data_IF_722092024873
#
_entry.id   IF_722092024873
#
_cell.length_a   1.000
_cell.length_b   1.000
_cell.length_c   1.000
_cell.angle_alpha   90.00
_cell.angle_beta   90.00
_cell.angle_gamma   90.00
#
_symmetry.space_group_name_H-M   'P 1'
#
loop_
_entity.id
_entity.type
_entity.pdbx_description
1 polymer ?
#
# COMPACT_ATOMS: atom_id res chain seq x y z
N UNK A 1 -3.82 -23.87 3.74
CA UNK A 1 -2.51 -22.74 3.95
C UNK A 1 -3.37 -21.11 3.40
N UNK A 2 -3.96 -21.15 2.37
CA UNK A 2 -3.94 -20.47 1.36
C UNK A 2 -5.19 -19.37 2.15
N UNK A 3 -5.81 -20.27 2.52
CA UNK A 3 -7.11 -19.35 3.58
C UNK A 3 -6.52 -18.30 4.30
N UNK A 4 -6.07 -19.24 5.18
CA UNK A 4 -5.19 -18.44 6.38
C UNK A 4 -4.21 -17.11 5.95
N UNK A 5 -3.99 -17.30 5.51
CA UNK A 5 -2.82 -16.05 4.31
C UNK A 5 -3.59 -15.02 4.04
N UNK A 6 -5.15 -15.28 3.28
CA UNK A 6 -5.78 -13.92 2.72
C UNK A 6 -6.17 -13.66 4.24
N UNK A 7 -7.13 -14.66 5.49
CA UNK A 7 -7.36 -13.72 6.35
C UNK A 7 -5.98 -12.74 7.37
N UNK A 8 -4.78 -13.24 7.45
CA UNK A 8 -4.23 -12.40 7.28
C UNK A 8 -3.21 -11.02 6.72
N UNK A 9 -4.09 -11.23 5.41
CA UNK A 9 -3.90 -10.15 4.43
C UNK A 9 -4.77 -9.31 4.81
N UNK A 10 -6.46 -9.60 5.27
CA UNK A 10 -7.34 -8.91 5.61
C UNK A 10 -7.49 -8.26 6.78
N UNK A 11 -6.50 -9.28 7.87
CA UNK A 11 -6.33 -8.57 9.04
C UNK A 11 -5.21 -7.28 8.71
N UNK A 12 -3.96 -7.42 8.13
CA UNK A 12 -3.71 -6.07 7.46
C UNK A 12 -4.38 -4.76 6.83
N UNK A 13 -4.98 -4.89 6.11
CA UNK A 13 -5.72 -4.12 5.56
C UNK A 13 -6.43 -3.52 6.60
N UNK A 14 -7.48 -4.21 7.62
CA UNK A 14 -8.17 -3.52 8.69
C UNK A 14 -7.29 -2.79 9.83
N UNK A 15 -6.56 -3.63 10.07
CA UNK A 15 -5.08 -2.75 10.78
C UNK A 15 -5.12 -1.52 10.04
N UNK A 16 -4.46 -1.31 8.68
CA UNK A 16 -3.97 0.12 8.06
C UNK A 16 -5.45 1.05 7.83
N UNK A 17 -6.36 0.41 8.15
CA UNK A 17 -7.87 1.36 8.04
C UNK A 17 -8.37 1.61 9.16
N UNK A 18 -7.78 0.91 10.16
CA UNK A 18 -7.96 1.85 11.76
C UNK A 18 -6.39 2.38 12.00
N UNK A 19 -5.55 2.24 11.64
CA UNK A 19 -4.33 3.23 11.52
C UNK A 19 -4.74 4.92 10.99
N UNK A 20 -5.26 4.64 9.53
CA UNK A 20 -5.64 5.97 8.76
C UNK A 20 -6.60 6.53 9.61
N UNK A 21 -7.66 5.97 10.10
CA UNK A 21 -8.39 6.54 10.99
C UNK A 21 -7.95 7.30 12.22
N UNK A 22 -7.58 6.63 12.86
CA UNK A 22 -6.44 7.29 14.29
C UNK A 22 -5.60 8.36 14.06
N UNK A 23 -4.86 8.02 13.49
CA UNK A 23 -3.79 9.14 12.57
C UNK A 23 -4.66 10.82 12.20
N UNK A 24 -5.94 10.16 11.96
CA UNK A 24 -6.52 11.51 11.07
C UNK A 24 -7.17 12.38 12.19
N UNK A 25 -7.90 11.26 13.14
CA UNK A 25 -8.86 12.18 14.11
C UNK A 25 -7.22 12.68 15.37
N UNK A 26 -5.60 11.83 15.30
CA UNK A 26 -4.71 12.58 16.21
C UNK A 26 -4.66 13.74 15.47
N UNK A 27 -4.48 13.97 13.96
CA UNK A 27 -3.77 15.24 13.62
C UNK A 27 -5.20 16.27 13.63
N UNK A 28 -6.17 16.20 13.79
CA UNK A 28 -7.28 16.75 14.00
C UNK A 28 -7.27 17.87 15.45
N UNK A 29 -6.52 17.05 16.16
CA UNK A 29 -6.81 17.25 17.79
C UNK A 29 -5.43 18.15 17.73
N UNK A 30 -4.49 17.79 17.07
CA UNK A 30 -3.25 18.48 16.99
C UNK A 30 -3.56 19.70 17.12
N UNK A 31 -3.10 20.52 18.09
CA UNK A 31 -3.15 22.13 18.03
C UNK A 31 -1.93 22.80 17.25
N UNK A 32 -2.16 24.15 16.37
CA UNK A 32 -1.44 24.35 15.46
C UNK A 32 0.33 24.39 16.22
N UNK A 33 0.54 24.32 15.80
CA UNK A 33 2.63 24.29 16.30
C UNK A 33 2.70 23.16 17.50
N UNK A 34 1.79 22.49 17.90
CA UNK A 34 2.46 21.08 18.69
C UNK A 34 2.96 20.16 17.77
N UNK A 35 3.37 19.45 18.18
CA UNK A 35 3.91 17.82 17.47
C UNK A 35 2.55 17.06 18.01
N UNK A 36 2.45 16.31 16.48
CA UNK A 36 1.54 15.51 16.15
C UNK A 36 1.67 13.70 16.97
N UNK A 37 2.92 13.52 17.19
CA UNK A 37 3.29 12.49 18.25
C UNK A 37 2.81 12.42 19.46
N UNK A 38 2.59 13.98 20.32
CA UNK A 38 1.88 13.68 21.20
C UNK A 38 0.28 13.66 21.82
N UNK A 39 0.21 12.79 20.17
CA UNK A 39 -1.41 12.74 20.55
C UNK A 39 -1.90 11.54 20.72
N UNK A 40 -1.93 10.79 21.55
CA UNK A 40 -2.27 9.33 21.68
C UNK A 40 -2.78 8.61 20.56
N UNK A 41 -3.75 9.09 19.92
CA UNK A 41 -4.60 8.33 19.07
C UNK A 41 -3.57 8.73 17.71
N UNK A 42 -2.83 9.76 17.48
CA UNK A 42 -1.90 9.58 16.44
C UNK A 42 -0.64 8.64 16.54
N UNK A 43 0.12 8.25 17.85
CA UNK A 43 0.61 7.03 18.35
C UNK A 43 0.04 5.37 17.92
N UNK A 44 -1.25 5.55 18.45
CA UNK A 44 -1.97 4.39 18.73
C UNK A 44 -2.11 3.77 17.05
N UNK A 45 -2.83 4.71 16.09
CA UNK A 45 -2.86 5.07 14.49
C UNK A 45 -1.15 4.49 13.94
N UNK A 46 -0.18 4.57 14.36
CA UNK A 46 1.38 4.73 13.84
C UNK A 46 2.12 3.29 14.10
N UNK A 47 1.62 2.83 15.27
CA UNK A 47 1.11 1.45 15.74
C UNK A 47 0.87 0.64 15.20
N UNK A 48 -0.47 0.37 14.93
CA UNK A 48 -1.59 -0.32 14.49
C UNK A 48 -1.09 0.17 12.71
N UNK A 49 -0.51 1.05 11.96
CA UNK A 49 0.15 0.85 10.46
C UNK A 49 1.44 0.06 10.88
N UNK A 50 2.10 -0.15 11.28
CA UNK A 50 2.94 -0.86 11.79
C UNK A 50 2.79 -2.39 12.05
N UNK A 51 1.96 -2.56 12.55
CA UNK A 51 1.06 -3.95 12.68
C UNK A 51 0.80 -4.75 11.46
N UNK A 52 -0.24 -3.20 10.60
CA UNK A 52 -0.50 -3.74 9.51
C UNK A 52 0.33 -4.56 8.21
N UNK A 53 1.38 -3.28 8.19
CA UNK A 53 2.62 -4.15 7.56
C UNK A 53 3.35 -5.07 8.23
N UNK A 54 3.34 -5.49 9.33
CA UNK A 54 3.58 -6.90 9.86
C UNK A 54 2.82 -8.27 8.96
N UNK A 55 1.77 -7.70 9.15
CA UNK A 55 0.83 -8.45 8.79
C UNK A 55 1.00 -8.74 7.17
N UNK A 56 1.00 -7.64 6.63
CA UNK A 56 1.14 -7.84 5.32
C UNK A 56 2.10 -8.49 4.84
N UNK A 57 3.53 -8.28 5.71
CA UNK A 57 4.68 -8.71 5.14
C UNK A 57 4.54 -10.78 5.43
N UNK A 58 3.60 -10.56 6.54
CA UNK A 58 3.25 -12.19 6.45
C UNK A 58 2.67 -12.86 5.86
N UNK A 59 1.74 -11.95 5.22
CA UNK A 59 0.79 -12.38 3.74
C UNK A 59 1.66 -12.54 2.40
N UNK A 60 2.60 -12.02 2.18
CA UNK A 60 3.31 -11.98 1.17
C UNK A 60 4.36 -13.17 1.55
N UNK A 61 4.23 -13.86 2.62
CA UNK A 61 5.07 -15.25 2.55
C UNK A 61 4.23 -16.53 1.90
N UNK A 62 2.92 -16.57 1.49
CA UNK A 62 2.07 -17.40 0.98
C UNK A 62 1.48 -16.88 -0.18
N UNK A 63 1.13 -15.80 -0.63
CA UNK A 63 0.37 -15.25 -1.07
C UNK A 63 1.18 -14.35 -2.21
N UNK A 64 0.68 -14.31 -3.72
CA UNK A 64 1.60 -13.23 -4.63
C UNK A 64 1.63 -11.95 -4.35
N UNK A 65 2.72 -11.57 -4.82
CA UNK A 65 2.83 -9.75 -4.25
C UNK A 65 0.98 -8.77 -4.77
N UNK A 66 1.01 -9.02 -5.98
CA UNK A 66 -0.54 -8.37 -6.33
C UNK A 66 -1.62 -8.64 -5.89
N UNK A 67 -1.40 -10.29 -5.44
CA UNK A 67 -2.75 -10.67 -4.67
C UNK A 67 -2.64 -9.66 -3.53
N UNK A 68 -1.71 -9.90 -2.00
CA UNK A 68 -1.83 -8.96 -0.82
C UNK A 68 -1.99 -7.61 -1.40
N UNK A 69 -1.19 -7.17 -2.10
CA UNK A 69 -1.15 -4.86 -2.68
C UNK A 69 -2.99 -5.24 -3.07
N UNK A 70 -3.51 -5.99 -4.06
CA UNK A 70 -4.91 -6.07 -4.43
C UNK A 70 -5.82 -5.73 -2.45
N UNK A 71 -5.57 -6.34 -1.19
CA UNK A 71 -6.14 -6.37 -0.69
C UNK A 71 -5.83 -5.50 0.06
N UNK A 72 -4.57 -5.11 0.47
CA UNK A 72 -3.93 -3.85 1.03
C UNK A 72 -4.89 -2.85 0.43
N UNK A 73 -5.01 -2.79 -0.80
CA UNK A 73 -5.76 -1.15 -1.82
C UNK A 73 -6.85 -1.29 -0.67
N UNK A 74 -7.63 -2.04 -0.30
CA UNK A 74 -8.98 -2.31 -0.13
C UNK A 74 -9.07 -1.66 1.63
N UNK A 75 -8.39 -0.78 2.42
CA UNK A 75 -8.18 -0.35 2.82
C UNK A 75 -8.62 0.99 2.48
N UNK A 76 -8.58 1.51 1.51
CA UNK A 76 -8.89 2.53 1.43
C UNK A 76 -10.33 3.28 1.13
N UNK A 77 -11.28 1.87 0.41
CA UNK A 77 -12.64 1.98 0.30
C UNK A 77 -12.97 1.72 1.83
N UNK A 78 -12.39 0.92 2.25
CA UNK A 78 -13.26 0.36 3.76
C UNK A 78 -13.15 1.42 4.65
N UNK A 79 -11.90 2.62 5.18
CA UNK A 79 -11.56 3.73 5.20
C UNK A 79 -12.64 4.64 5.00
N UNK A 80 -12.99 4.82 3.99
CA UNK A 80 -14.29 5.58 3.34
C UNK A 80 -15.27 5.52 3.77
N UNK A 81 -15.86 4.45 3.59
CA UNK A 81 -17.00 3.68 4.06
C UNK A 81 -17.25 4.23 5.86
N UNK A 82 -16.06 3.85 7.13
CA UNK A 82 -15.92 3.78 8.42
C UNK A 82 -16.24 5.44 8.29
N UNK A 83 -15.68 6.33 7.86
CA UNK A 83 -15.43 7.91 8.38
C UNK A 83 -16.87 8.25 8.31
N UNK A 84 -17.34 7.72 6.77
CA UNK A 84 -19.10 9.03 6.32
C UNK A 84 -20.05 7.82 7.85
N UNK A 85 -19.37 6.80 8.38
CA UNK A 85 -20.72 6.45 9.38
C UNK A 85 -21.27 5.45 8.86
N UNK A 86 -21.20 4.02 7.71
CA UNK A 86 -21.79 3.37 6.85
C UNK A 86 -22.09 3.19 5.70
N UNK A 87 -22.00 2.59 4.98
CA UNK A 87 -22.61 2.60 3.53
C UNK A 87 -24.16 2.95 3.15
N UNK A 88 -24.99 3.20 3.49
CA UNK A 88 -26.05 4.10 3.76
C UNK A 88 -25.69 5.26 3.60
N UNK A 89 -24.34 5.91 4.14
CA UNK A 89 -24.19 7.52 3.78
C UNK A 89 -23.13 7.93 2.55
N UNK A 90 -22.88 6.71 1.90
CA UNK A 90 -21.69 6.97 0.76
C UNK A 90 -22.93 7.89 -0.19
N UNK A 91 -21.93 8.50 -0.99
CA UNK A 91 -22.41 8.82 -1.93
C UNK A 91 -22.25 7.38 -3.25
N UNK A 92 -23.42 7.26 -3.97
CA UNK A 92 -23.13 6.62 -5.46
C UNK A 92 -21.72 6.05 -5.37
N UNK A 93 -21.04 7.27 -5.99
CA UNK A 93 -19.66 6.99 -6.56
C UNK A 93 -18.74 6.23 -5.26
N UNK A 94 -19.51 6.96 -4.22
CA UNK A 94 -18.25 6.07 -3.05
C UNK A 94 -18.30 4.51 -2.79
N UNK A 95 -19.66 4.23 -3.56
CA UNK A 95 -20.37 3.22 -2.90
C UNK A 95 -19.98 1.98 -4.46
N UNK A 96 -19.66 2.66 -5.56
CA UNK A 96 -19.09 2.24 -6.39
C UNK A 96 -18.07 1.61 -6.90
N UNK A 97 -17.18 2.56 -6.14
CA UNK A 97 -15.60 2.63 -5.70
C UNK A 97 -15.65 1.67 -4.70
N UNK A 98 -16.15 1.34 -3.77
CA UNK A 98 -15.85 0.36 -2.65
C UNK A 98 -16.17 -0.96 -3.01
N UNK A 99 -17.47 -0.68 -4.09
CA UNK A 99 -17.56 -2.49 -4.94
C UNK A 99 -16.45 -2.89 -5.64
N UNK A 100 -16.07 -1.98 -6.80
CA UNK A 100 -15.43 -1.90 -7.60
C UNK A 100 -13.49 -2.64 -7.20
N UNK A 101 -13.34 -2.15 -6.23
CA UNK A 101 -12.05 -2.37 -5.33
C UNK A 101 -12.14 -4.24 -4.89
N UNK A 102 -13.52 -3.93 -4.52
CA UNK A 102 -14.02 -5.70 -3.84
C UNK A 102 -13.68 -6.39 -5.30
N UNK A 103 -14.71 -6.55 -6.44
CA UNK A 103 -14.45 -7.36 -7.26
C UNK A 103 -13.21 -6.97 -7.91
N UNK A 104 -12.47 -5.45 -7.82
CA UNK A 104 -11.00 -6.06 -8.41
C UNK A 104 -10.18 -6.74 -7.77
N UNK A 105 -10.52 -6.98 -6.66
CA UNK A 105 -9.42 -8.20 -5.37
C UNK A 105 -9.96 -9.80 -5.89
N UNK A 106 -11.06 -9.63 -6.16
CA UNK A 106 -12.03 -11.34 -6.24
C UNK A 106 -11.15 -11.88 -7.40
N UNK A 107 -10.93 -10.83 -8.58
CA UNK A 107 -10.08 -11.19 -9.92
C UNK A 107 -8.77 -11.71 -10.60
N UNK A 108 -8.29 -10.38 -9.27
CA UNK A 108 -6.84 -10.15 -9.17
C UNK A 108 -6.28 -11.39 -8.67
N UNK A 109 -6.84 -11.91 -7.42
CA UNK A 109 -6.56 -13.00 -6.49
C UNK A 109 -6.89 -13.94 -7.04
N UNK A 110 -8.00 -14.14 -7.88
CA UNK A 110 -8.34 -15.38 -8.19
C UNK A 110 -7.45 -15.53 -9.46
N UNK A 111 -6.71 -14.87 -10.03
CA UNK A 111 -5.77 -14.58 -11.00
C UNK A 111 -4.67 -15.35 -10.69
N UNK A 112 -4.41 -15.44 -9.35
CA UNK A 112 -3.16 -16.07 -8.76
C UNK A 112 -2.78 -17.49 -9.29
N UNK A 113 -1.78 -17.66 -9.84
CA UNK A 113 -1.19 -19.41 -9.71
C UNK A 113 -0.94 -19.75 -8.42
N UNK A 114 -1.14 -20.68 -8.13
CA UNK A 114 -0.99 -21.54 -6.76
C UNK A 114 0.25 -22.04 -6.90
N UNK A 115 1.20 -22.29 -7.52
CA UNK A 115 2.26 -22.67 -7.90
C UNK A 115 3.80 -21.55 -7.52
N UNK A 116 4.29 -22.14 -6.33
CA UNK A 116 5.52 -21.05 -5.91
C UNK A 116 6.90 -20.95 -6.19
N UNK A 117 7.23 -20.57 -7.18
CA UNK A 117 8.58 -20.51 -7.61
C UNK A 117 9.62 -21.28 -6.36
N UNK A 118 10.16 -22.32 -6.74
CA UNK A 118 11.02 -23.21 -6.74
C UNK A 118 12.29 -22.63 -5.94
N UNK A 119 12.74 -21.29 -6.77
CA UNK A 119 14.09 -20.67 -6.17
C UNK A 119 13.96 -19.37 -6.64
N UNK A 120 14.94 -18.10 -6.13
CA UNK A 120 15.31 -16.69 -6.67
C UNK A 120 15.73 -16.76 -7.98
N UNK A 121 14.58 -15.92 -8.85
CA UNK A 121 16.25 -15.85 -9.97
C UNK A 121 17.43 -14.86 -9.59
N UNK A 122 18.11 -15.26 -10.29
CA UNK A 122 19.72 -14.72 -10.19
C UNK A 122 19.70 -13.35 -10.08
N UNK A 123 18.94 -12.88 -10.48
CA UNK A 123 18.81 -11.18 -10.97
C UNK A 123 17.80 -10.29 -9.88
N UNK A 124 17.11 -11.43 -9.05
CA UNK A 124 16.11 -10.92 -7.98
C UNK A 124 16.87 -9.79 -6.81
N UNK A 125 17.64 -10.59 -6.13
CA UNK A 125 18.40 -10.18 -5.42
C UNK A 125 19.86 -9.14 -5.87
N UNK A 126 20.16 -8.40 -6.24
CA UNK A 126 20.90 -7.74 -7.31
C UNK A 126 19.87 -6.49 -7.44
N UNK A 127 19.08 -6.37 -8.16
CA UNK A 127 18.27 -5.70 -8.80
C UNK A 127 17.13 -5.05 -7.54
N UNK A 128 17.42 -5.84 -6.32
CA UNK A 128 16.45 -5.12 -5.19
C UNK A 128 16.90 -4.84 -4.30
N UNK A 129 18.45 -5.05 -4.58
CA UNK A 129 19.44 -4.15 -3.52
C UNK A 129 20.02 -2.64 -4.31
N UNK A 130 19.86 -3.04 -5.51
CA UNK A 130 20.05 -1.90 -6.63
C UNK A 130 19.43 -0.60 -6.60
N UNK A 131 17.66 -1.39 -6.85
CA UNK A 131 16.63 -0.60 -6.07
C UNK A 131 16.65 0.52 -4.87
N UNK A 132 17.16 -0.17 -3.54
CA UNK A 132 17.27 -0.02 -2.43
C UNK A 132 18.43 1.28 -2.62
N UNK A 133 19.41 1.01 -3.19
CA UNK A 133 20.48 1.88 -2.97
C UNK A 133 20.23 3.14 -3.75
N UNK A 134 19.55 3.22 -5.10
CA UNK A 134 19.17 3.67 -5.63
C UNK A 134 17.81 4.67 -4.93
N UNK A 135 16.78 4.38 -4.71
CA UNK A 135 15.97 4.67 -4.11
C UNK A 135 16.08 5.98 -2.26
N UNK A 136 17.71 5.06 -1.64
CA UNK A 136 18.09 6.17 -0.06
C UNK A 136 18.77 7.20 -1.09
N UNK A 137 19.65 6.85 -2.29
CA UNK A 137 19.94 8.30 -3.16
C UNK A 137 19.70 9.26 -2.99
N UNK A 138 18.55 8.93 -4.36
CA UNK A 138 17.36 10.30 -4.57
C UNK A 138 16.15 10.48 -4.06
N UNK A 139 16.43 9.58 -2.44
CA UNK A 139 15.04 10.39 -1.59
C UNK A 139 15.32 11.93 -1.08
N UNK A 140 16.12 12.67 -1.07
CA UNK A 140 16.68 13.61 -0.70
C UNK A 140 16.24 14.99 -1.59
N UNK A 141 16.95 14.51 -2.67
CA UNK A 141 15.89 15.29 -3.66
C UNK A 141 14.87 15.14 -4.15
N UNK A 142 14.29 14.17 -4.46
CA UNK A 142 12.57 13.67 -4.41
C UNK A 142 11.77 14.59 -3.71
N UNK A 143 12.12 13.70 -2.17
CA UNK A 143 11.55 15.32 -1.07
C UNK A 143 11.81 16.35 -1.29
N UNK A 144 12.49 17.18 -2.03
CA UNK A 144 12.53 18.85 -2.06
C UNK A 144 12.13 19.57 -3.62
N UNK A 145 11.64 18.09 -4.17
CA UNK A 145 11.43 18.68 -5.57
C UNK A 145 10.17 19.53 -5.89
N UNK A 146 9.47 19.85 -5.04
CA UNK A 146 8.18 20.46 -4.75
C UNK A 146 6.82 19.85 -5.59
N UNK A 147 6.71 18.66 -5.87
CA UNK A 147 6.05 18.11 -6.71
C UNK A 147 5.28 17.03 -6.00
N UNK A 148 4.51 17.15 -5.19
CA UNK A 148 3.91 16.18 -4.22
C UNK A 148 3.29 14.65 -4.57
N UNK A 149 3.20 14.59 -5.55
CA UNK A 149 2.62 13.70 -6.28
C UNK A 149 3.62 12.94 -7.00
N UNK A 150 4.71 13.40 -7.29
CA UNK A 150 6.19 12.62 -7.84
C UNK A 150 6.44 12.00 -6.68
N UNK A 151 6.76 12.99 -5.41
CA UNK A 151 6.90 12.12 -4.15
C UNK A 151 6.48 10.99 -3.70
N UNK A 152 5.01 11.33 -3.77
CA UNK A 152 3.77 9.87 -3.26
C UNK A 152 4.28 8.68 -4.40
N UNK A 153 4.31 8.93 -5.68
CA UNK A 153 4.79 7.93 -6.61
C UNK A 153 6.01 7.57 -6.36
N UNK A 154 6.98 7.92 -5.84
CA UNK A 154 8.58 7.33 -5.63
C UNK A 154 8.28 6.73 -3.71
N UNK A 155 7.57 7.29 -3.36
CA UNK A 155 7.18 6.79 -1.92
C UNK A 155 6.58 5.30 -2.22
N UNK A 156 5.36 4.61 -3.01
CA UNK A 156 4.86 3.58 -3.44
C UNK A 156 5.87 2.99 -4.18
N UNK A 157 7.09 3.10 -5.00
CA UNK A 157 7.84 2.42 -5.47
C UNK A 157 8.47 1.51 -4.37
N UNK A 158 8.89 2.91 -3.38
CA UNK A 158 9.98 2.28 -2.09
C UNK A 158 9.20 1.45 -1.54
N UNK A 159 7.71 1.35 -0.98
CA UNK A 159 6.99 0.50 -0.17
C UNK A 159 6.85 -1.23 -0.78
N UNK A 160 6.46 -1.09 -2.32
CA UNK A 160 6.86 -1.96 -3.08
C UNK A 160 8.02 -2.76 -3.68
N UNK A 161 8.63 -1.98 -3.00
CA UNK A 161 9.99 -2.83 -3.26
C UNK A 161 10.26 -3.62 -2.26
N UNK A 162 9.97 -2.86 -0.93
CA UNK A 162 10.13 -3.96 0.67
C UNK A 162 9.13 -5.08 0.29
N UNK A 163 8.07 -4.65 -0.54
CA UNK A 163 7.29 -5.83 -0.33
C UNK A 163 7.99 -7.21 -1.33
N UNK A 164 8.35 -6.62 -2.49
CA UNK A 164 9.26 -7.46 -3.35
C UNK A 164 10.57 -8.31 -2.18
N UNK A 165 11.23 -7.25 -1.10
CA UNK A 165 12.50 -7.54 -0.49
C UNK A 165 11.69 -8.98 0.66
N UNK A 166 10.65 -8.85 1.22
CA UNK A 166 10.07 -9.57 1.75
C UNK A 166 9.68 -11.29 1.00
N UNK A 167 9.02 -10.93 0.10
CA UNK A 167 8.38 -11.99 -0.63
C UNK A 167 9.91 -12.63 -1.47
N UNK A 168 10.94 -12.07 -1.84
CA UNK A 168 12.01 -12.45 -1.96
C UNK A 168 12.98 -13.59 -0.92
N UNK A 169 12.89 -12.79 0.04
CA UNK A 169 13.91 -13.18 1.33
C UNK A 169 12.68 -14.68 1.76
N UNK A 170 11.77 -15.04 1.59
CA UNK A 170 11.07 -15.98 1.59
C UNK A 170 10.80 -17.14 1.01
N UNK A 171 11.53 -16.89 -0.34
CA UNK A 171 11.70 -17.90 -1.39
C UNK A 171 13.13 -18.52 -1.54
N UNK A 172 13.59 -17.29 -0.54
CA UNK A 172 15.16 -18.09 -0.45
C UNK A 172 15.63 -18.68 0.76
N UNK A 173 14.60 -18.39 2.28
CA UNK A 173 15.30 -19.14 3.41
C UNK A 173 13.44 -19.53 3.78
N UNK A 174 13.31 -20.42 4.53
CA UNK A 174 12.44 -20.58 5.77
C UNK A 174 12.66 -20.29 7.11
N UNK A 175 11.72 -18.90 6.91
CA UNK A 175 11.50 -17.86 7.92
C UNK A 175 11.51 -17.76 8.79
N UNK A 176 12.15 -18.64 10.26
CA UNK A 176 11.82 -18.30 11.18
C UNK A 176 13.03 -19.15 11.78
N UNK A 177 13.27 -17.74 12.78
CA UNK A 177 14.70 -18.70 13.94
C UNK A 177 16.09 -18.13 13.60
N UNK A 178 16.60 -18.02 12.70
CA UNK A 178 18.23 -17.72 12.59
C UNK A 178 18.84 -16.17 12.46
N UNK A 179 19.78 -16.04 13.25
CA UNK A 179 20.26 -14.59 13.25
C UNK A 179 21.28 -14.40 11.49
N UNK A 180 20.93 -15.24 10.85
CA UNK A 180 21.41 -14.95 9.33
C UNK A 180 20.87 -14.62 8.50
N UNK A 181 19.41 -14.09 9.19
CA UNK A 181 18.73 -13.04 8.12
C UNK A 181 19.49 -11.35 8.71
N UNK A 182 20.09 -11.58 9.28
CA UNK A 182 21.07 -9.86 9.18
C UNK A 182 22.36 -10.28 8.04
N UNK A 183 22.73 -11.60 7.67
CA UNK A 183 23.76 -11.06 6.73
C UNK A 183 23.29 -10.81 5.46
N UNK A 184 21.68 -11.42 5.12
CA UNK A 184 21.09 -11.38 4.12
C UNK A 184 20.89 -10.12 3.51
N UNK A 185 21.51 -9.33 2.35
CA UNK A 185 21.46 -8.07 1.74
C UNK A 185 20.23 -7.69 1.91
N UNK A 186 18.86 -8.55 1.20
CA UNK A 186 17.54 -8.02 0.85
C UNK A 186 17.00 -7.73 2.45
N UNK A 187 17.34 -7.92 3.29
CA UNK A 187 16.75 -7.55 4.59
C UNK A 187 17.05 -6.36 5.28
N UNK A 188 18.58 -6.04 4.69
CA UNK A 188 18.81 -4.18 4.83
C UNK A 188 17.72 -3.22 3.57
N UNK A 189 18.07 -4.00 2.58
CA UNK A 189 17.27 -3.43 1.69
C UNK A 189 15.59 -2.95 1.72
N UNK A 190 14.90 -4.24 2.60
CA UNK A 190 13.64 -3.92 3.11
C UNK A 190 13.46 -2.87 4.05
N UNK A 191 14.63 -2.57 5.12
CA UNK A 191 14.82 -1.57 5.78
C UNK A 191 14.92 -0.49 5.38
N UNK A 192 15.64 -0.32 4.29
CA UNK A 192 15.94 1.40 3.60
C UNK A 192 14.75 1.43 2.97
N UNK A 193 14.23 0.61 2.02
CA UNK A 193 13.45 1.08 1.50
C UNK A 193 11.61 1.38 1.99
N UNK A 194 11.44 0.88 3.29
CA UNK A 194 10.71 1.05 4.37
C UNK A 194 11.24 2.33 4.60
N UNK A 195 11.98 2.69 5.20
CA UNK A 195 12.67 3.97 5.54
C UNK A 195 12.46 5.16 4.63
N UNK A 196 12.90 4.87 3.39
CA UNK A 196 12.61 5.87 2.22
C UNK A 196 10.75 6.07 2.27
N UNK A 197 10.20 5.32 1.84
CA UNK A 197 8.68 5.29 2.00
C UNK A 197 8.06 6.25 2.98
N UNK A 198 8.42 5.65 4.48
CA UNK A 198 7.90 6.27 5.43
C UNK A 198 8.23 8.10 4.77
N UNK A 199 9.53 8.20 4.70
CA UNK A 199 10.21 9.61 4.55
C UNK A 199 9.51 10.57 3.39
N UNK A 200 9.22 9.79 2.68
CA UNK A 200 8.79 10.49 1.13
C UNK A 200 7.17 10.78 1.15
N UNK A 201 6.34 9.42 2.08
CA UNK A 201 5.14 9.66 2.22
C UNK A 201 4.90 11.22 2.98
N UNK A 202 5.93 11.36 4.12
CA UNK A 202 6.03 12.32 4.82
C UNK A 202 5.56 13.83 3.98
N UNK A 203 6.85 13.50 3.39
CA UNK A 203 7.28 14.57 2.77
C UNK A 203 6.13 15.29 1.56
N UNK A 204 5.44 14.10 1.10
CA UNK A 204 4.44 14.29 -0.42
C UNK A 204 3.37 14.87 0.49
N UNK A 205 2.34 14.29 1.81
CA UNK A 205 2.01 14.85 2.88
C UNK A 205 1.95 16.54 2.92
N UNK A 206 3.27 17.12 3.53
CA UNK A 206 3.40 18.39 3.60
C UNK A 206 3.11 19.70 2.44
N UNK A 207 3.57 19.23 1.16
CA UNK A 207 3.06 19.80 -0.44
C UNK A 207 1.74 19.79 -0.71
N UNK A 208 1.42 18.45 -0.20
CA UNK A 208 0.27 17.96 -1.07
C UNK A 208 -1.30 17.39 -0.64
N UNK A 209 -2.24 17.27 -0.93
CA UNK A 209 -3.57 16.89 -0.72
C UNK A 209 -3.64 15.25 -0.26
N UNK A 210 -3.94 15.07 1.00
CA UNK A 210 -3.91 13.75 1.44
C UNK A 210 -4.51 13.03 0.69
N UNK A 211 -5.92 12.79 0.43
CA UNK A 211 -6.38 12.29 -0.80
C UNK A 211 -5.84 11.83 -1.80
N UNK A 212 -5.32 12.90 -2.71
CA UNK A 212 -4.64 12.76 -3.62
C UNK A 212 -3.15 11.95 -4.10
N UNK A 213 -1.92 12.44 -2.35
CA UNK A 213 -1.22 11.66 -2.24
C UNK A 213 -1.33 9.82 -1.86
N UNK A 214 -2.01 9.89 -1.01
CA UNK A 214 -2.63 8.28 -0.40
C UNK A 214 -2.99 8.29 -2.04
N UNK A 215 -4.01 8.32 -2.97
CA UNK A 215 -4.21 7.94 -4.39
C UNK A 215 -3.25 6.93 -5.29
N UNK A 216 -2.31 8.26 -5.48
CA UNK A 216 -0.80 7.82 -6.03
C UNK A 216 -0.25 6.98 -5.44
N UNK A 217 0.27 7.23 -3.99
CA UNK A 217 0.57 5.90 -3.15
C UNK A 217 0.61 4.43 -3.77
N UNK A 218 -1.02 4.47 -3.06
CA UNK A 218 -1.70 3.06 -3.33
C UNK A 218 -1.38 2.76 -4.98
N UNK A 219 -1.84 3.23 -6.15
CA UNK A 219 -1.51 2.99 -7.42
C UNK A 219 -0.17 2.33 -7.45
N UNK A 220 0.80 3.31 -7.09
CA UNK A 220 2.19 2.99 -7.45
C UNK A 220 2.65 1.87 -7.12
N UNK A 221 2.15 1.43 -4.95
CA UNK A 221 2.59 0.34 -4.36
C UNK A 221 1.38 -0.73 -5.08
N UNK A 222 0.64 -0.65 -6.23
CA UNK A 222 0.02 -1.74 -6.56
C UNK A 222 0.82 -2.21 -7.49
N UNK A 223 1.26 -1.34 -8.14
CA UNK A 223 1.44 -2.05 -9.55
C UNK A 223 2.99 -2.09 -10.09
N UNK A 224 3.66 -1.18 -8.76
CA UNK A 224 5.58 -1.70 -9.17
C UNK A 224 5.26 -2.93 -8.88
N UNK A 225 5.04 -3.32 -7.89
CA UNK A 225 5.22 -4.60 -6.73
C UNK A 225 4.50 -5.74 -7.85
N UNK A 226 3.54 -5.36 -8.20
CA UNK A 226 2.77 -6.75 -8.98
C UNK A 226 2.79 -6.68 -10.18
N UNK A 227 3.53 -5.98 -10.84
CA UNK A 227 4.34 -5.90 -12.29
C UNK A 227 6.00 -7.22 -12.17
N UNK A 228 6.69 -6.20 -11.05
CA UNK A 228 7.67 -6.67 -10.53
C UNK A 228 7.97 -7.94 -10.36
N UNK A 229 6.64 -8.83 -9.44
CA UNK A 229 6.59 -10.02 -9.12
C UNK A 229 6.47 -10.84 -10.47
N UNK A 230 5.57 -10.26 -11.30
CA UNK A 230 5.74 -11.14 -12.40
C UNK A 230 6.87 -11.78 -12.91
N UNK A 231 7.72 -10.18 -13.42
CA UNK A 231 9.11 -10.04 -14.17
C UNK A 231 9.88 -10.50 -13.49
N UNK A 232 10.32 -10.55 -12.21
CA UNK A 232 11.38 -10.33 -11.21
C UNK A 232 11.39 -11.86 -10.61
N UNK A 233 10.53 -12.14 -9.82
CA UNK A 233 10.23 -12.98 -8.43
C UNK A 233 10.04 -14.27 -9.12
N UNK A 234 8.98 -14.54 -10.52
CA UNK A 234 8.65 -15.87 -11.38
C UNK A 234 7.32 -15.93 -11.04
N UNK A 235 6.44 -14.82 -10.27
CA UNK A 235 5.10 -15.26 -10.01
C UNK A 235 3.80 -15.14 -11.00
N UNK A 236 3.41 -16.38 -11.26
CA UNK A 236 2.75 -16.55 -12.17
C UNK A 236 1.52 -16.27 -12.29
N UNK A 237 0.47 -16.00 -13.19
CA UNK A 237 -0.59 -15.95 -13.41
C UNK A 237 -1.72 -17.32 -13.74
N UNK A 238 -2.55 -17.72 -13.27
CA UNK A 238 -3.37 -19.03 -13.51
C UNK A 238 -3.46 -18.76 -15.29
N UNK A 239 -3.46 -19.89 -15.98
CA UNK A 239 -3.58 -19.93 -17.50
C UNK A 239 -5.55 -20.12 -17.89
N UNK A 240 -5.15 -18.65 -18.75
CA UNK A 240 -6.83 -17.76 -19.22
C UNK A 240 -7.35 -17.00 -18.20
N UNK A 241 -6.43 -16.88 -16.85
CA UNK A 241 -6.74 -15.90 -16.27
C UNK A 241 -6.85 -14.37 -16.73
N UNK A 242 -5.79 -14.30 -17.68
CA UNK A 242 -5.22 -13.26 -17.72
C UNK A 242 -6.12 -11.99 -17.87
N UNK A 243 -7.11 -12.30 -18.73
CA UNK A 243 -7.99 -11.16 -18.76
C UNK A 243 -8.93 -10.98 -17.53
N UNK A 244 -8.93 -11.38 -16.78
CA UNK A 244 -9.40 -11.57 -15.15
C UNK A 244 -9.03 -10.34 -14.75
N UNK A 245 -6.94 -10.90 -14.68
CA UNK A 245 -6.32 -10.17 -13.95
C UNK A 245 -6.39 -8.47 -14.42
N UNK A 246 -6.81 -8.45 -16.04
CA UNK A 246 -6.51 -7.01 -16.54
C UNK A 246 -7.68 -6.34 -16.01
N UNK A 247 -9.19 -6.83 -15.88
CA UNK A 247 -9.87 -6.71 -15.24
C UNK A 247 -10.02 -5.81 -14.17
N UNK A 248 -9.22 -6.58 -12.96
CA UNK A 248 -9.14 -6.66 -11.77
C UNK A 248 -8.27 -5.32 -11.64
N UNK A 249 -7.31 -5.38 -12.27
CA UNK A 249 -6.43 -4.12 -12.29
C UNK A 249 -6.98 -2.94 -12.53
N UNK A 250 -7.62 -3.52 -13.92
CA UNK A 250 -8.16 -1.78 -14.01
C UNK A 250 -9.15 -1.28 -13.15
N UNK A 251 -10.31 -2.19 -12.49
CA UNK A 251 -11.29 -1.97 -11.66
C UNK A 251 -10.51 -1.43 -10.40
N UNK A 252 -9.82 -1.88 -9.66
CA UNK A 252 -8.66 -1.40 -8.61
C UNK A 252 -8.07 0.09 -9.00
N UNK A 253 -7.73 0.16 -10.04
CA UNK A 253 -7.40 1.40 -10.70
C UNK A 253 -8.59 2.66 -11.22
N UNK A 254 -9.76 2.42 -11.29
CA UNK A 254 -10.73 3.05 -11.70
C UNK A 254 -11.29 3.48 -10.50
N UNK A 255 -11.60 2.66 -9.15
CA UNK A 255 -12.44 2.40 -7.99
C UNK A 255 -11.14 3.56 -7.01
N UNK A 256 -9.86 3.38 -6.88
CA UNK A 256 -9.16 3.94 -6.34
C UNK A 256 -9.08 5.66 -7.26
N UNK A 257 -9.26 6.05 -8.22
CA UNK A 257 -9.52 7.04 -8.88
C UNK A 257 -10.56 7.78 -8.77
N UNK A 258 -12.15 6.86 -8.55
CA UNK A 258 -13.55 7.49 -7.91
C UNK A 258 -13.29 7.64 -6.94
N UNK A 259 -12.57 6.96 -5.88
CA UNK A 259 -12.54 7.23 -4.10
C UNK A 259 -11.91 8.58 -3.56
N UNK A 260 -11.18 9.14 -4.87
CA UNK A 260 -9.92 9.89 -4.73
C UNK A 260 -10.45 11.33 -5.14
N UNK A 261 -11.39 11.73 -5.64
CA UNK A 261 -12.28 12.54 -6.67
C UNK A 261 -13.67 12.64 -5.46
N UNK A 262 -13.73 11.70 -5.04
CA UNK A 262 -14.95 11.80 -3.99
C UNK A 262 -14.49 12.81 -2.30
N UNK A 263 -13.52 12.03 -2.09
CA UNK A 263 -12.79 12.50 -1.04
C UNK A 263 -12.02 13.82 -1.53
N UNK A 264 -11.95 14.45 -2.10
CA UNK A 264 -11.60 15.92 -2.62
C UNK A 264 -12.81 16.92 -2.67
N UNK A 265 -14.05 16.62 -3.17
CA UNK A 265 -15.29 17.48 -2.88
C UNK A 265 -15.93 17.35 -1.50
N UNK A 266 -15.74 16.53 -0.90
CA UNK A 266 -16.34 16.48 0.96
C UNK A 266 -15.37 18.18 1.69
N UNK A 267 -13.81 18.28 1.00
CA UNK A 267 -13.22 19.29 1.70
C UNK A 267 -13.22 20.77 1.22
N UNK A 268 -14.14 20.84 0.20
CA UNK A 268 -14.89 21.68 -0.41
C UNK A 268 -15.77 22.15 0.23
N UNK A 269 -16.10 22.61 1.42
CA UNK A 269 -17.79 22.75 1.78
C UNK A 269 -17.94 24.11 1.11
N UNK A 270 -19.25 23.76 0.63
CA UNK A 270 -20.24 24.70 -0.33
C UNK A 270 -19.77 26.30 0.20
N UNK A 271 -18.76 27.33 -0.29
CA UNK A 271 -18.36 28.36 -0.57
C UNK A 271 -19.59 29.09 -1.24
N UNK A 272 -20.34 28.69 -0.97
CA UNK A 272 -21.62 29.03 -2.41
C UNK A 272 -22.90 28.98 -1.77
N UNK A 273 -22.97 28.77 -0.09
CA UNK A 273 -24.24 29.32 1.09
C UNK A 273 -24.37 30.49 1.46
N UNK A 274 -23.23 31.14 1.48
CA UNK A 274 -23.37 32.69 2.52
C UNK A 274 -23.69 33.96 1.44
N UNK A 275 -23.64 33.78 0.20
CA UNK A 275 -23.86 34.54 -0.57
C UNK A 275 -25.99 35.17 -0.92
N UNK A 276 -26.45 34.92 -0.32
CA UNK A 276 -27.97 34.86 -0.55
C UNK A 276 -28.56 35.35 0.80
#
# INVERSE_FOLDING_TARGET
MTVLAFAVAVAAMLANTAATLLEARGSRRARPGQPVWRQPSYVVGLLLDGLGWVLAVVALRTLPVFAVQSVLTSSVALTTVLHRGGVRRLGRGEAAGVVGVVLGLVLVAGSAATDRPDSLPAAATPVLVGAAVLLAVVARPVARCGRPLVVAAVAGIAYGGAALCVRALHITDDLVADLRLLEHPLTWSLVVLGVVGVVLVAAALRDGSPGTVTAVLSVTEVLVPGGAGLLLLGDAVRPGWEPALAVGVLLLVGSVLLLARQGEQVRRPSARREAV
#
